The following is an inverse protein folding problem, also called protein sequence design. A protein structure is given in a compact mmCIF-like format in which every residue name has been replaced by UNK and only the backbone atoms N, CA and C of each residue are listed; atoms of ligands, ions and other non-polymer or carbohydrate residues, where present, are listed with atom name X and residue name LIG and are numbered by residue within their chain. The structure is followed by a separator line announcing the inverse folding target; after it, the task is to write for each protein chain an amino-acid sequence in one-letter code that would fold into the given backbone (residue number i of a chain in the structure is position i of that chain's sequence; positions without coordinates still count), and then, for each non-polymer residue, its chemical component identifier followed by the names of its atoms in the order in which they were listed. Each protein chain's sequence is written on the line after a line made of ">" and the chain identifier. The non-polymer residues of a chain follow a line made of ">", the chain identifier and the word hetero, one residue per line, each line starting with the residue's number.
data_IF_671044215495
#
_entry.id   IF_671044215495
#
_cell.length_a   1.000
_cell.length_b   1.000
_cell.length_c   1.000
_cell.angle_alpha   90.00
_cell.angle_beta   90.00
_cell.angle_gamma   90.00
#
_symmetry.space_group_name_H-M   'P 1'
#
loop_
_entity.id
_entity.type
_entity.pdbx_description
1 polymer ?
2 water ?
#
# COMPACT_ATOMS: atom_id res chain seq x y z
N UNK A 2 -29.35 18.89 -14.57
CA UNK A 2 -28.52 18.21 -13.58
C UNK A 2 -27.16 17.88 -14.18
N UNK A 3 -26.10 18.46 -13.58
CA UNK A 3 -24.72 18.26 -14.00
C UNK A 3 -24.30 16.78 -13.91
N UNK A 4 -23.67 16.26 -14.98
CA UNK A 4 -23.10 14.93 -14.95
C UNK A 4 -21.58 15.05 -14.74
N UNK A 5 -21.03 14.18 -13.92
CA UNK A 5 -19.61 14.11 -13.64
C UNK A 5 -19.14 12.73 -13.24
N UNK A 6 -17.84 12.59 -13.08
CA UNK A 6 -17.22 11.37 -12.61
C UNK A 6 -16.24 11.78 -11.50
N UNK A 7 -16.45 11.25 -10.30
CA UNK A 7 -15.49 11.38 -9.24
C UNK A 7 -14.62 10.09 -9.32
N UNK A 8 -13.32 10.24 -9.46
CA UNK A 8 -12.44 9.10 -9.61
C UNK A 8 -11.50 9.00 -8.44
N UNK A 9 -11.52 7.84 -7.79
CA UNK A 9 -10.65 7.51 -6.70
C UNK A 9 -9.83 6.25 -7.10
N UNK A 10 -8.50 6.30 -6.88
CA UNK A 10 -7.54 5.24 -7.19
C UNK A 10 -6.80 4.82 -5.94
N UNK A 11 -6.57 3.52 -5.81
CA UNK A 11 -5.85 2.92 -4.70
C UNK A 11 -5.10 1.69 -5.19
N UNK A 12 -4.12 1.24 -4.38
CA UNK A 12 -3.28 0.08 -4.62
C UNK A 12 -3.13 -0.77 -3.39
N UNK A 13 -3.08 -2.07 -3.60
CA UNK A 13 -2.85 -3.06 -2.56
C UNK A 13 -1.68 -3.86 -3.07
N UNK A 14 -0.82 -4.33 -2.18
CA UNK A 14 0.28 -5.17 -2.65
C UNK A 14 0.11 -6.55 -2.13
N UNK A 15 0.52 -7.51 -2.94
CA UNK A 15 0.44 -8.90 -2.59
C UNK A 15 1.74 -9.58 -2.93
N UNK A 16 2.04 -10.66 -2.15
CA UNK A 16 3.17 -11.57 -2.33
C UNK A 16 2.86 -12.55 -3.46
N UNK A 17 1.55 -12.82 -3.71
CA UNK A 17 1.03 -13.74 -4.72
C UNK A 17 1.20 -13.14 -6.11
N UNK A 18 1.79 -13.86 -7.09
CA UNK A 18 1.97 -13.28 -8.45
C UNK A 18 0.62 -13.08 -9.19
N UNK A 19 0.51 -12.16 -10.19
CA UNK A 19 -0.83 -11.90 -10.77
C UNK A 19 -1.60 -13.12 -11.30
N UNK A 20 -1.02 -14.10 -12.08
CA UNK A 20 -1.85 -15.22 -12.60
C UNK A 20 -2.66 -15.93 -11.55
N UNK A 21 -1.99 -16.29 -10.45
CA UNK A 21 -2.64 -16.97 -9.33
C UNK A 21 -3.69 -16.07 -8.69
N UNK A 22 -3.35 -14.77 -8.49
CA UNK A 22 -4.26 -13.84 -7.81
C UNK A 22 -5.55 -13.66 -8.56
N UNK A 23 -5.47 -13.56 -9.87
CA UNK A 23 -6.59 -13.40 -10.79
C UNK A 23 -7.48 -14.64 -10.86
N UNK A 24 -6.89 -15.85 -10.91
CA UNK A 24 -7.60 -17.15 -10.93
C UNK A 24 -8.42 -17.30 -9.66
N UNK A 25 -7.82 -16.92 -8.51
CA UNK A 25 -8.38 -17.01 -7.17
C UNK A 25 -9.38 -15.92 -6.85
N UNK A 26 -8.89 -14.69 -6.68
CA UNK A 26 -9.63 -13.51 -6.25
C UNK A 26 -10.70 -13.01 -7.23
N UNK A 27 -10.42 -13.08 -8.55
CA UNK A 27 -11.36 -12.56 -9.54
C UNK A 27 -12.17 -13.70 -10.24
N UNK A 28 -11.47 -14.66 -10.88
CA UNK A 28 -12.13 -15.72 -11.65
C UNK A 28 -12.87 -16.76 -10.79
N UNK A 29 -12.62 -16.80 -9.46
CA UNK A 29 -13.32 -17.73 -8.58
C UNK A 29 -13.84 -17.06 -7.32
N UNK A 30 -14.03 -15.73 -7.36
CA UNK A 30 -14.50 -14.88 -6.27
C UNK A 30 -15.74 -15.41 -5.56
N UNK A 31 -16.81 -15.64 -6.35
CA UNK A 31 -18.16 -16.12 -5.96
C UNK A 31 -18.17 -17.36 -5.09
N UNK A 32 -17.10 -18.19 -5.19
CA UNK A 32 -16.92 -19.43 -4.45
C UNK A 32 -15.91 -19.27 -3.30
N UNK A 33 -14.74 -18.69 -3.58
CA UNK A 33 -13.66 -18.50 -2.61
C UNK A 33 -13.95 -17.52 -1.46
N UNK A 34 -14.44 -16.32 -1.79
CA UNK A 34 -14.72 -15.23 -0.84
C UNK A 34 -15.81 -15.60 0.21
N UNK A 35 -17.03 -16.12 -0.14
CA UNK A 35 -17.99 -16.48 0.93
C UNK A 35 -17.47 -17.62 1.83
N UNK A 36 -16.51 -18.42 1.33
CA UNK A 36 -15.92 -19.52 2.08
C UNK A 36 -14.85 -19.05 3.06
N UNK A 37 -13.90 -18.19 2.61
CA UNK A 37 -12.83 -17.65 3.48
C UNK A 37 -13.40 -16.56 4.44
N UNK A 38 -14.27 -15.69 3.92
CA UNK A 38 -14.86 -14.60 4.70
C UNK A 38 -16.38 -14.77 4.78
N UNK A 39 -16.90 -15.65 5.68
CA UNK A 39 -18.36 -15.81 5.78
C UNK A 39 -19.04 -14.58 6.39
N UNK A 40 -18.36 -13.93 7.38
CA UNK A 40 -18.82 -12.75 8.11
C UNK A 40 -19.02 -11.54 7.17
N UNK A 41 -18.16 -11.43 6.15
CA UNK A 41 -18.12 -10.36 5.17
C UNK A 41 -19.08 -10.61 3.99
N UNK A 42 -19.05 -11.85 3.45
CA UNK A 42 -19.89 -12.24 2.31
C UNK A 42 -20.64 -13.52 2.63
N UNK A 43 -21.99 -13.45 2.69
CA UNK A 43 -22.84 -14.62 2.92
C UNK A 43 -22.80 -15.51 1.64
N UNK A 44 -23.14 -14.91 0.45
CA UNK A 44 -23.18 -15.59 -0.85
C UNK A 44 -23.07 -14.62 -2.03
N UNK A 45 -22.83 -15.20 -3.21
CA UNK A 45 -22.72 -14.55 -4.52
C UNK A 45 -23.59 -15.34 -5.48
N UNK A 46 -24.68 -14.72 -5.95
CA UNK A 46 -25.63 -15.37 -6.83
C UNK A 46 -25.77 -14.68 -8.19
N UNK A 47 -25.46 -15.42 -9.29
CA UNK A 47 -25.65 -14.96 -10.67
C UNK A 47 -27.17 -14.89 -10.99
N UNK A 48 -27.69 -13.70 -11.42
CA UNK A 48 -29.09 -13.40 -11.78
C UNK A 48 -29.31 -13.57 -13.29
N UNK A 49 -28.27 -13.23 -14.08
CA UNK A 49 -28.25 -13.29 -15.54
C UNK A 49 -26.83 -13.63 -16.01
N UNK A 50 -26.72 -14.33 -17.13
CA UNK A 50 -25.42 -14.66 -17.73
C UNK A 50 -24.77 -15.93 -17.24
N UNK A 51 -23.64 -16.28 -17.88
CA UNK A 51 -22.84 -17.47 -17.62
C UNK A 51 -21.51 -17.19 -16.84
N UNK A 52 -21.47 -16.10 -16.06
CA UNK A 52 -20.29 -15.72 -15.30
C UNK A 52 -19.32 -14.77 -15.99
N UNK A 53 -19.47 -14.59 -17.31
CA UNK A 53 -18.62 -13.71 -18.11
C UNK A 53 -19.17 -12.30 -18.37
N UNK A 54 -18.56 -11.55 -19.32
CA UNK A 54 -18.99 -10.17 -19.63
C UNK A 54 -20.50 -10.10 -19.89
N UNK A 55 -21.19 -9.23 -19.14
CA UNK A 55 -22.62 -9.05 -19.22
C UNK A 55 -23.33 -9.69 -18.03
N UNK A 56 -22.64 -10.63 -17.32
CA UNK A 56 -23.16 -11.28 -16.11
C UNK A 56 -23.65 -10.28 -15.05
N UNK A 57 -24.80 -10.53 -14.46
CA UNK A 57 -25.41 -9.71 -13.41
C UNK A 57 -25.45 -10.59 -12.17
N UNK A 58 -24.85 -10.12 -11.06
CA UNK A 58 -24.77 -10.94 -9.86
C UNK A 58 -25.06 -10.16 -8.61
N UNK A 59 -25.85 -10.76 -7.73
CA UNK A 59 -26.26 -10.19 -6.45
C UNK A 59 -25.40 -10.81 -5.37
N UNK A 60 -24.68 -9.94 -4.61
CA UNK A 60 -23.81 -10.33 -3.50
C UNK A 60 -24.50 -9.95 -2.21
N UNK A 61 -24.72 -10.93 -1.32
CA UNK A 61 -25.35 -10.72 -0.02
C UNK A 61 -24.28 -10.75 1.06
N UNK A 62 -24.26 -9.74 1.94
CA UNK A 62 -23.27 -9.63 3.01
C UNK A 62 -23.69 -10.32 4.30
N UNK A 63 -22.67 -10.79 5.03
CA UNK A 63 -22.84 -11.47 6.31
C UNK A 63 -22.98 -10.54 7.49
N UNK A 64 -22.86 -11.12 8.69
CA UNK A 64 -22.99 -10.49 10.03
C UNK A 64 -21.97 -9.39 10.36
N UNK A 65 -20.86 -9.34 9.60
CA UNK A 65 -19.78 -8.38 9.76
C UNK A 65 -20.19 -6.92 9.56
N UNK A 66 -20.85 -6.62 8.42
CA UNK A 66 -21.35 -5.28 8.05
C UNK A 66 -22.87 -5.20 8.34
N UNK A 67 -23.47 -4.00 8.19
CA UNK A 67 -24.91 -3.80 8.34
C UNK A 67 -25.52 -4.30 7.04
N UNK A 68 -25.59 -5.65 6.99
CA UNK A 68 -25.94 -6.55 5.90
C UNK A 68 -27.16 -6.16 5.07
N UNK A 69 -26.83 -5.77 3.85
CA UNK A 69 -27.74 -5.51 2.77
C UNK A 69 -27.22 -6.39 1.67
N UNK A 70 -27.27 -5.91 0.45
CA UNK A 70 -26.72 -6.60 -0.71
C UNK A 70 -26.27 -5.55 -1.74
N UNK A 71 -25.64 -6.03 -2.80
CA UNK A 71 -25.16 -5.27 -3.94
C UNK A 71 -25.41 -6.07 -5.21
N UNK A 72 -25.69 -5.38 -6.30
CA UNK A 72 -25.88 -5.95 -7.60
C UNK A 72 -24.81 -5.38 -8.51
N UNK A 73 -23.93 -6.27 -8.95
CA UNK A 73 -22.84 -5.98 -9.84
C UNK A 73 -23.14 -6.43 -11.28
N UNK A 74 -22.63 -5.70 -12.27
CA UNK A 74 -22.73 -5.99 -13.71
C UNK A 74 -21.27 -6.16 -14.24
N UNK A 75 -20.93 -7.30 -14.87
CA UNK A 75 -19.59 -7.48 -15.42
C UNK A 75 -19.46 -6.74 -16.72
N UNK A 76 -18.50 -5.79 -16.77
CA UNK A 76 -18.25 -4.96 -17.94
C UNK A 76 -17.08 -5.46 -18.78
N UNK A 77 -16.20 -6.26 -18.19
CA UNK A 77 -15.00 -6.72 -18.89
C UNK A 77 -14.08 -7.58 -18.06
N UNK A 78 -13.47 -8.59 -18.70
CA UNK A 78 -12.50 -9.52 -18.12
C UNK A 78 -11.40 -9.69 -19.17
N UNK A 79 -10.16 -9.27 -18.81
CA UNK A 79 -8.99 -9.41 -19.65
C UNK A 79 -8.13 -10.40 -18.90
N UNK A 80 -8.16 -11.67 -19.32
CA UNK A 80 -7.45 -12.81 -18.71
C UNK A 80 -5.95 -12.78 -19.03
N UNK A 81 -5.54 -11.94 -20.00
CA UNK A 81 -4.16 -11.80 -20.42
C UNK A 81 -3.44 -10.74 -19.62
N UNK A 82 -4.08 -9.55 -19.51
CA UNK A 82 -3.58 -8.35 -18.85
C UNK A 82 -4.10 -8.17 -17.42
N UNK A 83 -4.82 -9.18 -16.93
CA UNK A 83 -5.34 -9.28 -15.56
C UNK A 83 -6.20 -8.05 -15.16
N UNK A 84 -7.18 -7.73 -16.03
CA UNK A 84 -8.11 -6.61 -15.84
C UNK A 84 -9.56 -7.11 -15.60
N UNK A 85 -10.21 -6.66 -14.50
CA UNK A 85 -11.59 -7.00 -14.20
C UNK A 85 -12.37 -5.72 -14.03
N UNK A 86 -13.31 -5.45 -14.94
CA UNK A 86 -14.15 -4.27 -14.91
C UNK A 86 -15.59 -4.64 -14.59
N UNK A 87 -16.17 -3.92 -13.63
CA UNK A 87 -17.53 -4.19 -13.17
C UNK A 87 -18.18 -2.93 -12.64
N UNK A 88 -19.52 -2.87 -12.64
CA UNK A 88 -20.28 -1.73 -12.12
C UNK A 88 -21.28 -2.17 -11.04
N UNK A 89 -21.46 -1.33 -10.00
CA UNK A 89 -22.49 -1.48 -8.98
C UNK A 89 -23.72 -0.85 -9.63
N UNK A 90 -24.69 -1.68 -10.01
CA UNK A 90 -25.93 -1.22 -10.64
C UNK A 90 -27.14 -1.23 -9.64
N UNK A 91 -26.96 -1.71 -8.39
CA UNK A 91 -28.03 -1.73 -7.37
C UNK A 91 -27.40 -1.92 -6.01
N UNK A 92 -27.58 -0.93 -5.16
CA UNK A 92 -27.00 -0.94 -3.82
C UNK A 92 -27.29 0.33 -3.04
N UNK A 93 -26.94 0.30 -1.75
CA UNK A 93 -27.13 1.39 -0.80
C UNK A 93 -26.39 2.68 -1.25
N UNK A 94 -25.16 2.50 -1.80
CA UNK A 94 -24.31 3.57 -2.31
C UNK A 94 -24.97 4.39 -3.42
N UNK A 95 -25.92 3.79 -4.15
CA UNK A 95 -26.62 4.51 -5.21
C UNK A 95 -27.80 5.37 -4.69
N UNK A 96 -27.93 6.57 -5.27
CA UNK A 96 -28.91 7.60 -4.93
C UNK A 96 -29.27 8.38 -6.16
N UNK A 97 -29.87 9.55 -5.95
CA UNK A 97 -30.25 10.49 -7.00
C UNK A 97 -28.91 11.19 -7.38
N UNK A 98 -28.01 11.35 -6.35
CA UNK A 98 -26.68 11.96 -6.40
C UNK A 98 -25.64 11.09 -7.10
N UNK A 99 -25.67 9.75 -6.85
CA UNK A 99 -24.78 8.73 -7.43
C UNK A 99 -25.64 7.70 -8.15
N UNK A 100 -25.62 7.73 -9.48
CA UNK A 100 -26.41 6.85 -10.34
C UNK A 100 -25.74 5.50 -10.57
N UNK A 101 -24.40 5.47 -10.59
CA UNK A 101 -23.61 4.27 -10.88
C UNK A 101 -22.17 4.45 -10.37
N UNK A 102 -21.52 3.33 -9.97
CA UNK A 102 -20.12 3.26 -9.59
C UNK A 102 -19.53 2.16 -10.42
N UNK A 103 -18.64 2.50 -11.36
CA UNK A 103 -17.90 1.59 -12.24
C UNK A 103 -16.49 1.45 -11.64
N UNK A 104 -16.01 0.21 -11.60
CA UNK A 104 -14.73 -0.21 -11.06
C UNK A 104 -13.87 -0.88 -12.12
N UNK A 105 -12.56 -0.83 -11.93
CA UNK A 105 -11.53 -1.48 -12.74
C UNK A 105 -10.49 -1.91 -11.74
N UNK A 106 -10.23 -3.23 -11.65
CA UNK A 106 -9.20 -3.85 -10.81
C UNK A 106 -8.15 -4.50 -11.74
N UNK A 107 -6.94 -3.95 -11.74
CA UNK A 107 -5.85 -4.44 -12.57
C UNK A 107 -4.79 -4.96 -11.61
N UNK A 108 -4.16 -6.09 -11.96
CA UNK A 108 -3.08 -6.79 -11.25
C UNK A 108 -1.87 -6.55 -12.08
N UNK A 109 -0.87 -6.00 -11.44
CA UNK A 109 0.41 -5.64 -12.05
C UNK A 109 1.45 -6.46 -11.32
N UNK A 110 2.43 -6.96 -12.05
CA UNK A 110 3.46 -7.73 -11.38
C UNK A 110 4.51 -6.84 -10.74
N UNK A 111 5.06 -7.30 -9.61
CA UNK A 111 6.15 -6.73 -8.82
C UNK A 111 7.45 -7.49 -9.21
N UNK A 112 8.59 -6.80 -9.16
CA UNK A 112 9.87 -7.44 -9.46
C UNK A 112 10.29 -8.45 -8.38
N UNK A 113 9.63 -8.42 -7.18
CA UNK A 113 9.88 -9.33 -6.05
C UNK A 113 9.06 -10.68 -6.08
N UNK A 114 8.30 -10.91 -7.16
CA UNK A 114 7.49 -12.11 -7.37
C UNK A 114 6.03 -11.97 -6.97
N UNK A 115 5.63 -10.77 -6.56
CA UNK A 115 4.28 -10.52 -6.11
C UNK A 115 3.46 -9.73 -7.10
N UNK A 116 2.44 -9.03 -6.59
CA UNK A 116 1.47 -8.21 -7.33
C UNK A 116 1.21 -6.84 -6.69
N UNK A 117 0.74 -5.89 -7.56
CA UNK A 117 0.11 -4.63 -7.17
C UNK A 117 -1.32 -4.72 -7.72
N UNK A 118 -2.30 -4.70 -6.80
CA UNK A 118 -3.73 -4.65 -7.07
C UNK A 118 -4.14 -3.16 -7.22
N UNK A 119 -4.25 -2.66 -8.45
CA UNK A 119 -4.68 -1.28 -8.71
C UNK A 119 -6.21 -1.18 -8.91
N UNK A 120 -6.91 -0.50 -8.00
CA UNK A 120 -8.36 -0.28 -8.05
C UNK A 120 -8.72 1.16 -8.35
N UNK A 121 -9.50 1.38 -9.43
CA UNK A 121 -10.06 2.67 -9.80
C UNK A 121 -11.58 2.60 -9.54
N UNK A 122 -12.15 3.65 -8.92
CA UNK A 122 -13.59 3.72 -8.61
C UNK A 122 -14.13 4.97 -9.25
N UNK A 123 -15.10 4.81 -10.18
CA UNK A 123 -15.70 5.93 -10.88
C UNK A 123 -17.13 6.14 -10.44
N UNK A 124 -17.34 7.15 -9.57
CA UNK A 124 -18.68 7.55 -9.08
C UNK A 124 -19.30 8.47 -10.09
N UNK A 125 -20.34 8.00 -10.80
CA UNK A 125 -21.07 8.76 -11.80
C UNK A 125 -22.08 9.58 -11.02
N UNK A 126 -21.86 10.87 -11.04
CA UNK A 126 -22.56 11.87 -10.27
C UNK A 126 -23.59 12.63 -11.09
N UNK A 127 -24.63 13.09 -10.38
CA UNK A 127 -25.74 13.92 -10.85
C UNK A 127 -25.99 14.99 -9.79
N UNK A 128 -25.96 16.26 -10.21
CA UNK A 128 -26.15 17.39 -9.31
C UNK A 128 -24.92 17.63 -8.46
N UNK A 129 -25.11 18.32 -7.31
CA UNK A 129 -24.04 18.66 -6.35
C UNK A 129 -23.23 17.40 -5.93
N UNK A 130 -21.90 17.47 -6.02
CA UNK A 130 -20.99 16.39 -5.65
C UNK A 130 -20.67 16.56 -4.15
N UNK A 131 -20.87 15.51 -3.39
CA UNK A 131 -20.70 15.46 -1.96
C UNK A 131 -20.30 14.03 -1.60
N UNK A 132 -18.97 13.79 -1.45
CA UNK A 132 -18.40 12.47 -1.16
C UNK A 132 -17.56 12.57 0.08
N UNK A 133 -17.90 11.76 1.09
CA UNK A 133 -17.18 11.73 2.35
C UNK A 133 -15.94 10.83 2.25
N UNK A 134 -14.77 11.41 2.62
CA UNK A 134 -13.42 10.82 2.70
C UNK A 134 -13.44 9.53 3.58
N UNK A 135 -14.18 9.54 4.72
CA UNK A 135 -14.28 8.39 5.60
C UNK A 135 -15.01 7.21 4.95
N UNK A 136 -16.08 7.50 4.19
CA UNK A 136 -16.86 6.48 3.49
C UNK A 136 -15.98 5.74 2.45
N UNK A 137 -15.10 6.46 1.72
CA UNK A 137 -14.16 5.90 0.72
C UNK A 137 -13.04 5.07 1.43
N UNK A 138 -12.49 5.60 2.55
CA UNK A 138 -11.45 4.98 3.36
C UNK A 138 -11.91 3.65 3.99
N UNK A 139 -13.22 3.58 4.40
CA UNK A 139 -13.85 2.39 4.97
C UNK A 139 -13.96 1.28 3.91
N UNK A 140 -14.29 1.66 2.67
CA UNK A 140 -14.34 0.72 1.54
C UNK A 140 -12.96 0.16 1.24
N UNK A 141 -11.93 1.04 1.29
CA UNK A 141 -10.55 0.67 1.07
C UNK A 141 -10.06 -0.30 2.19
N UNK A 142 -10.49 -0.05 3.45
CA UNK A 142 -10.13 -0.91 4.59
C UNK A 142 -10.79 -2.28 4.48
N UNK A 143 -12.08 -2.34 4.06
CA UNK A 143 -12.81 -3.59 3.82
C UNK A 143 -12.21 -4.39 2.66
N UNK A 144 -11.81 -3.71 1.56
CA UNK A 144 -11.19 -4.32 0.39
C UNK A 144 -9.83 -4.90 0.72
N UNK A 145 -8.99 -4.15 1.48
CA UNK A 145 -7.69 -4.66 1.90
C UNK A 145 -7.84 -5.82 2.96
N UNK A 146 -8.85 -5.75 3.86
CA UNK A 146 -9.08 -6.80 4.86
C UNK A 146 -9.43 -8.14 4.20
N UNK A 147 -10.37 -8.12 3.23
CA UNK A 147 -10.81 -9.26 2.45
C UNK A 147 -9.63 -9.78 1.66
N UNK A 148 -8.89 -8.88 1.02
CA UNK A 148 -7.72 -9.25 0.24
C UNK A 148 -6.62 -9.95 1.06
N UNK A 149 -6.38 -9.48 2.30
CA UNK A 149 -5.38 -10.06 3.19
C UNK A 149 -5.72 -11.51 3.54
N UNK A 150 -7.04 -11.82 3.63
CA UNK A 150 -7.58 -13.17 3.88
C UNK A 150 -7.40 -14.07 2.66
N UNK A 151 -7.44 -13.46 1.47
CA UNK A 151 -7.23 -14.13 0.19
C UNK A 151 -5.74 -14.51 0.15
N UNK A 152 -4.83 -13.56 0.44
CA UNK A 152 -3.38 -13.79 0.44
C UNK A 152 -3.01 -14.94 1.43
N UNK A 153 -3.52 -14.88 2.66
CA UNK A 153 -3.26 -15.87 3.70
C UNK A 153 -3.69 -17.27 3.28
N UNK A 154 -4.95 -17.39 2.82
CA UNK A 154 -5.47 -18.63 2.31
C UNK A 154 -4.51 -19.14 1.24
N UNK A 155 -4.19 -18.33 0.23
CA UNK A 155 -3.32 -18.73 -0.88
C UNK A 155 -1.94 -19.19 -0.50
N UNK A 156 -1.38 -18.59 0.56
CA UNK A 156 -0.07 -18.91 1.12
C UNK A 156 -0.16 -20.21 1.95
N UNK A 157 -1.29 -20.43 2.68
CA UNK A 157 -1.52 -21.63 3.51
C UNK A 157 -1.79 -22.89 2.66
N UNK A 158 -2.36 -22.71 1.47
CA UNK A 158 -2.68 -23.77 0.53
C UNK A 158 -1.97 -23.41 -0.78
N UNK A 159 -0.64 -23.62 -0.87
CA UNK A 159 0.10 -23.16 -2.06
C UNK A 159 -0.27 -23.79 -3.41
N UNK A 160 -0.87 -24.98 -3.38
CA UNK A 160 -1.22 -25.72 -4.60
C UNK A 160 -2.48 -25.17 -5.28
N UNK A 161 -3.41 -24.57 -4.49
CA UNK A 161 -4.67 -23.96 -4.94
C UNK A 161 -4.46 -22.87 -6.00
N UNK A 162 -5.16 -23.01 -7.14
CA UNK A 162 -5.14 -22.12 -8.31
C UNK A 162 -3.76 -22.05 -8.97
N UNK A 163 -3.27 -23.19 -9.53
CA UNK A 163 -1.99 -23.19 -10.24
C UNK A 163 -2.07 -23.90 -11.59
N UNK B 1 20.96 -11.11 31.86
CA UNK B 1 19.75 -10.57 32.46
C UNK B 1 18.62 -10.29 31.49
N UNK B 2 18.36 -8.99 31.23
CA UNK B 2 17.32 -8.43 30.34
C UNK B 2 17.13 -9.20 29.01
N UNK B 3 15.85 -9.56 28.70
CA UNK B 3 15.45 -10.26 27.48
C UNK B 3 15.64 -9.35 26.23
N UNK B 4 16.35 -9.87 25.21
CA UNK B 4 16.59 -9.22 23.93
C UNK B 4 15.59 -9.82 22.92
N UNK B 5 14.87 -8.94 22.23
CA UNK B 5 13.89 -9.33 21.22
C UNK B 5 13.94 -8.40 20.03
N UNK B 6 13.16 -8.71 18.99
CA UNK B 6 13.02 -7.86 17.81
C UNK B 6 11.55 -7.78 17.51
N UNK B 7 11.03 -6.56 17.48
CA UNK B 7 9.67 -6.37 17.02
C UNK B 7 9.79 -5.83 15.57
N UNK B 8 9.20 -6.57 14.63
CA UNK B 8 9.25 -6.21 13.23
C UNK B 8 7.91 -5.73 12.76
N UNK B 9 7.91 -4.58 12.10
CA UNK B 9 6.73 -4.01 11.48
C UNK B 9 7.03 -3.75 9.98
N UNK B 10 6.12 -4.17 9.08
CA UNK B 10 6.32 -3.97 7.64
C UNK B 10 5.27 -3.05 6.98
N UNK B 11 5.73 -2.10 6.14
CA UNK B 11 4.82 -1.21 5.45
C UNK B 11 5.25 -1.01 3.95
N UNK B 12 4.24 -0.69 3.07
CA UNK B 12 4.39 -0.50 1.62
C UNK B 12 3.80 0.83 1.15
N UNK B 13 4.48 1.53 0.24
CA UNK B 13 3.98 2.74 -0.43
C UNK B 13 4.15 2.51 -1.93
N UNK B 14 3.40 3.25 -2.74
CA UNK B 14 3.54 3.21 -4.19
C UNK B 14 3.89 4.60 -4.70
N UNK B 15 4.69 4.61 -5.76
CA UNK B 15 5.14 5.81 -6.46
C UNK B 15 5.05 5.62 -7.95
N UNK B 16 4.94 6.72 -8.66
CA UNK B 16 4.92 6.75 -10.11
C UNK B 16 6.36 6.89 -10.60
N UNK B 17 7.27 7.29 -9.69
CA UNK B 17 8.69 7.43 -9.98
C UNK B 17 9.31 6.03 -9.99
N UNK B 18 10.00 5.61 -11.10
CA UNK B 18 10.65 4.29 -11.09
C UNK B 18 11.77 4.21 -10.04
N UNK B 19 12.16 2.98 -9.61
CA UNK B 19 13.18 2.86 -8.57
C UNK B 19 14.54 3.55 -8.82
N UNK B 20 15.21 3.53 -10.01
CA UNK B 20 16.55 4.13 -10.09
C UNK B 20 16.62 5.63 -9.71
N UNK B 21 15.60 6.39 -10.13
CA UNK B 21 15.49 7.82 -9.85
C UNK B 21 15.14 8.05 -8.38
N UNK B 22 14.19 7.25 -7.84
CA UNK B 22 13.77 7.37 -6.46
C UNK B 22 14.93 7.08 -5.53
N UNK B 23 15.75 6.07 -5.87
CA UNK B 23 16.95 5.70 -5.11
C UNK B 23 18.01 6.82 -5.17
N UNK B 24 18.30 7.36 -6.37
CA UNK B 24 19.25 8.45 -6.56
C UNK B 24 18.85 9.67 -5.72
N UNK B 25 17.58 10.08 -5.81
CA UNK B 25 17.02 11.23 -5.07
C UNK B 25 16.84 11.03 -3.57
N UNK B 26 15.86 10.20 -3.20
CA UNK B 26 15.43 9.91 -1.84
C UNK B 26 16.45 9.26 -0.94
N UNK B 27 17.31 8.37 -1.48
CA UNK B 27 18.30 7.63 -0.69
C UNK B 27 19.69 8.23 -0.81
N UNK B 28 20.32 8.07 -1.99
CA UNK B 28 21.67 8.51 -2.29
C UNK B 28 21.94 10.01 -2.08
N UNK B 29 20.91 10.88 -2.18
CA UNK B 29 21.05 12.34 -2.00
C UNK B 29 20.08 12.89 -0.94
N UNK B 30 19.73 12.08 0.08
CA UNK B 30 18.79 12.41 1.17
C UNK B 30 19.24 13.63 1.96
N UNK B 31 20.55 13.64 2.34
CA UNK B 31 21.26 14.67 3.12
C UNK B 31 21.16 16.08 2.54
N UNK B 32 21.07 16.18 1.21
CA UNK B 32 21.02 17.43 0.50
C UNK B 32 19.62 17.78 0.04
N UNK B 33 18.84 16.78 -0.44
CA UNK B 33 17.51 16.99 -0.96
C UNK B 33 16.47 17.31 0.10
N UNK B 34 16.24 16.39 1.07
CA UNK B 34 15.24 16.53 2.14
C UNK B 34 15.44 17.86 2.96
N UNK B 35 16.66 18.29 3.40
CA UNK B 35 16.76 19.56 4.14
C UNK B 35 16.42 20.81 3.31
N UNK B 36 16.38 20.67 1.97
CA UNK B 36 16.04 21.73 1.03
C UNK B 36 14.54 21.74 0.68
N UNK B 37 13.93 20.56 0.41
CA UNK B 37 12.50 20.40 0.09
C UNK B 37 11.65 20.69 1.35
N UNK B 38 12.00 20.03 2.48
CA UNK B 38 11.30 20.14 3.75
C UNK B 38 12.19 20.79 4.82
N UNK B 39 12.32 22.14 4.86
CA UNK B 39 13.15 22.76 5.90
C UNK B 39 12.51 22.61 7.29
N UNK B 40 11.16 22.56 7.33
CA UNK B 40 10.34 22.39 8.52
C UNK B 40 10.55 21.00 9.14
N UNK B 41 10.78 19.96 8.31
CA UNK B 41 11.02 18.59 8.80
C UNK B 41 12.52 18.30 9.09
N UNK B 42 13.44 18.72 8.18
CA UNK B 42 14.89 18.51 8.36
C UNK B 42 15.67 19.85 8.22
N UNK B 43 16.45 20.22 9.26
CA UNK B 43 17.28 21.41 9.23
C UNK B 43 18.55 21.04 8.48
N UNK B 44 19.17 19.91 8.85
CA UNK B 44 20.42 19.45 8.22
C UNK B 44 20.76 18.00 8.55
N UNK B 45 21.70 17.43 7.77
CA UNK B 45 22.24 16.08 7.95
C UNK B 45 23.74 16.18 7.79
N UNK B 46 24.43 15.90 8.91
CA UNK B 46 25.86 16.05 9.12
C UNK B 46 26.56 14.71 9.41
N UNK B 47 27.51 14.35 8.57
CA UNK B 47 28.34 13.16 8.68
C UNK B 47 29.34 13.33 9.85
N UNK B 48 29.31 12.39 10.82
CA UNK B 48 30.17 12.36 12.04
C UNK B 48 31.36 11.43 11.80
N UNK B 49 31.13 10.34 11.04
CA UNK B 49 32.12 9.34 10.63
C UNK B 49 31.86 8.88 9.18
N UNK B 50 32.88 8.32 8.54
CA UNK B 50 32.79 7.82 7.17
C UNK B 50 32.69 8.85 6.06
N UNK B 51 32.50 8.36 4.82
CA UNK B 51 32.43 9.14 3.58
C UNK B 51 31.03 9.19 2.90
N UNK B 52 29.96 8.96 3.67
CA UNK B 52 28.59 9.01 3.16
C UNK B 52 27.96 7.67 2.80
N UNK B 53 28.78 6.62 2.76
CA UNK B 53 28.32 5.29 2.41
C UNK B 53 28.15 4.35 3.59
N UNK B 54 28.33 3.02 3.35
CA UNK B 54 28.16 2.01 4.40
C UNK B 54 29.20 2.32 5.46
N UNK B 55 28.79 2.23 6.72
CA UNK B 55 29.63 2.54 7.88
C UNK B 55 29.44 3.96 8.40
N UNK B 56 28.95 4.89 7.54
CA UNK B 56 28.70 6.28 7.88
C UNK B 56 27.76 6.42 9.07
N UNK B 57 28.19 7.25 10.02
CA UNK B 57 27.43 7.70 11.18
C UNK B 57 27.11 9.17 10.81
N UNK B 58 25.81 9.50 10.74
CA UNK B 58 25.37 10.86 10.43
C UNK B 58 24.26 11.33 11.39
N UNK B 59 24.40 12.58 11.83
CA UNK B 59 23.45 13.21 12.75
C UNK B 59 22.52 14.08 11.95
N UNK B 60 21.23 13.85 12.14
CA UNK B 60 20.18 14.60 11.47
C UNK B 60 19.52 15.49 12.51
N UNK B 61 19.47 16.80 12.20
CA UNK B 61 18.82 17.81 13.05
C UNK B 61 17.51 18.19 12.38
N UNK B 62 16.39 18.12 13.12
CA UNK B 62 15.08 18.50 12.56
C UNK B 62 14.83 20.00 12.58
N UNK B 68 11.28 16.26 19.51
CA UNK B 68 12.47 15.58 19.00
C UNK B 68 13.48 16.60 18.47
N UNK B 69 14.72 16.53 18.93
CA UNK B 69 15.77 17.45 18.51
C UNK B 69 16.67 16.91 17.41
N UNK B 70 17.37 15.79 17.70
CA UNK B 70 18.30 15.15 16.77
C UNK B 70 18.29 13.63 16.85
N UNK B 71 18.70 13.00 15.73
CA UNK B 71 18.84 11.57 15.54
C UNK B 71 20.20 11.27 14.94
N UNK B 72 20.74 10.10 15.31
CA UNK B 72 22.00 9.54 14.83
C UNK B 72 21.63 8.25 14.13
N UNK B 73 21.95 8.18 12.85
CA UNK B 73 21.73 7.03 11.97
C UNK B 73 23.06 6.45 11.59
N UNK B 74 23.12 5.11 11.46
CA UNK B 74 24.28 4.36 11.03
C UNK B 74 23.90 3.62 9.73
N UNK B 75 24.72 3.76 8.70
CA UNK B 75 24.43 3.12 7.42
C UNK B 75 24.95 1.69 7.44
N UNK B 76 24.02 0.73 7.41
CA UNK B 76 24.25 -0.71 7.45
C UNK B 76 24.47 -1.38 6.10
N UNK B 77 23.82 -0.87 5.05
CA UNK B 77 23.90 -1.51 3.74
C UNK B 77 23.32 -0.71 2.60
N UNK B 78 23.95 -0.80 1.43
CA UNK B 78 23.45 -0.13 0.21
C UNK B 78 23.55 -1.14 -0.94
N UNK B 79 22.44 -1.38 -1.64
CA UNK B 79 22.40 -2.28 -2.78
C UNK B 79 21.93 -1.43 -3.91
N UNK B 80 22.89 -0.92 -4.67
CA UNK B 80 22.69 0.02 -5.75
C UNK B 80 22.01 -0.57 -6.99
N UNK B 81 21.98 -1.91 -7.08
CA UNK B 81 21.42 -2.69 -8.19
C UNK B 81 19.98 -3.14 -7.93
N UNK B 82 19.68 -3.63 -6.74
CA UNK B 82 18.38 -4.12 -6.32
C UNK B 82 17.56 -3.06 -5.52
N UNK B 83 18.08 -1.82 -5.42
CA UNK B 83 17.52 -0.65 -4.70
C UNK B 83 17.11 -0.98 -3.24
N UNK B 84 18.13 -1.25 -2.41
CA UNK B 84 17.98 -1.52 -0.98
C UNK B 84 18.88 -0.61 -0.14
N UNK B 85 18.31 0.03 0.88
CA UNK B 85 19.02 0.89 1.81
C UNK B 85 18.76 0.39 3.20
N UNK B 86 19.82 0.10 3.95
CA UNK B 86 19.77 -0.45 5.31
C UNK B 86 20.42 0.51 6.30
N UNK B 87 19.65 1.03 7.26
CA UNK B 87 20.17 1.94 8.28
C UNK B 87 19.54 1.73 9.66
N UNK B 88 20.32 2.01 10.73
CA UNK B 88 19.87 1.91 12.10
C UNK B 88 19.85 3.26 12.82
N UNK B 89 18.77 3.57 13.55
CA UNK B 89 18.69 4.73 14.44
C UNK B 89 19.44 4.31 15.69
N UNK B 90 20.64 4.87 15.95
CA UNK B 90 21.53 4.48 17.08
C UNK B 90 21.55 5.50 18.23
N UNK B 91 20.96 6.70 18.06
CA UNK B 91 20.85 7.74 19.10
C UNK B 91 19.66 8.61 18.77
N UNK B 92 18.73 8.71 19.69
CA UNK B 92 17.51 9.46 19.43
C UNK B 92 16.51 9.44 20.55
N UNK B 93 15.38 10.14 20.33
CA UNK B 93 14.30 10.27 21.31
C UNK B 93 13.51 8.99 21.44
N UNK B 94 13.36 8.27 20.29
CA UNK B 94 12.68 6.99 20.11
C UNK B 94 13.36 5.85 20.88
N UNK B 95 14.65 6.06 21.24
CA UNK B 95 15.44 5.12 22.02
C UNK B 95 15.22 5.35 23.51
N UNK B 96 15.34 4.29 24.29
CA UNK B 96 15.13 4.27 25.74
C UNK B 96 15.89 3.07 26.32
N UNK B 97 15.54 2.66 27.55
CA UNK B 97 16.10 1.48 28.22
C UNK B 97 15.42 0.27 27.57
N UNK B 98 14.12 0.46 27.20
CA UNK B 98 13.20 -0.47 26.54
C UNK B 98 13.54 -0.69 25.06
N UNK B 99 14.02 0.36 24.33
CA UNK B 99 14.36 0.30 22.90
C UNK B 99 15.80 0.73 22.68
N UNK B 100 16.70 -0.24 22.54
CA UNK B 100 18.13 0.04 22.37
C UNK B 100 18.50 0.52 20.99
N UNK B 101 17.82 0.03 19.94
CA UNK B 101 18.14 0.37 18.54
C UNK B 101 16.91 0.13 17.63
N UNK B 102 16.80 0.88 16.52
CA UNK B 102 15.80 0.64 15.50
C UNK B 102 16.49 0.40 14.14
N UNK B 103 16.40 -0.84 13.60
CA UNK B 103 17.00 -1.20 12.33
C UNK B 103 16.00 -1.08 11.20
N UNK B 104 16.41 -0.51 10.09
CA UNK B 104 15.50 -0.33 8.97
C UNK B 104 16.02 -0.94 7.68
N UNK B 105 15.10 -1.44 6.86
CA UNK B 105 15.43 -1.90 5.54
C UNK B 105 14.41 -1.31 4.60
N UNK B 106 14.87 -0.62 3.59
CA UNK B 106 13.98 -0.01 2.62
C UNK B 106 14.34 -0.60 1.26
N UNK B 107 13.37 -1.31 0.63
CA UNK B 107 13.53 -1.86 -0.72
C UNK B 107 12.64 -1.11 -1.67
N UNK B 108 13.16 -0.74 -2.85
CA UNK B 108 12.38 -0.10 -3.91
C UNK B 108 12.14 -1.15 -4.98
N UNK B 109 10.94 -1.70 -4.96
CA UNK B 109 10.55 -2.77 -5.85
C UNK B 109 9.96 -2.16 -7.13
N UNK B 110 10.37 -2.63 -8.31
CA UNK B 110 9.76 -2.14 -9.54
C UNK B 110 8.45 -2.86 -9.84
N UNK B 111 7.49 -2.07 -10.31
CA UNK B 111 6.18 -2.46 -10.81
C UNK B 111 6.40 -2.65 -12.29
N UNK B 112 5.59 -3.51 -12.92
CA UNK B 112 5.69 -3.71 -14.36
C UNK B 112 5.13 -2.49 -15.12
N UNK B 113 4.24 -1.69 -14.46
CA UNK B 113 3.73 -0.44 -15.05
C UNK B 113 4.80 0.68 -15.12
N UNK B 114 5.92 0.50 -14.41
CA UNK B 114 7.04 1.44 -14.37
C UNK B 114 7.17 2.35 -13.17
N UNK B 115 6.54 1.97 -12.05
CA UNK B 115 6.60 2.73 -10.81
C UNK B 115 7.32 1.95 -9.74
N UNK B 116 7.18 2.40 -8.48
CA UNK B 116 7.82 1.68 -7.37
C UNK B 116 6.86 1.33 -6.26
N UNK B 117 7.16 0.21 -5.54
CA UNK B 117 6.59 -0.20 -4.25
C UNK B 117 7.76 0.02 -3.28
N UNK B 118 7.61 0.98 -2.39
CA UNK B 118 8.59 1.30 -1.35
C UNK B 118 8.20 0.39 -0.20
N UNK B 119 8.99 -0.67 0.06
CA UNK B 119 8.76 -1.65 1.14
C UNK B 119 9.72 -1.40 2.31
N UNK B 120 9.16 -0.92 3.41
CA UNK B 120 9.98 -0.63 4.57
C UNK B 120 9.78 -1.60 5.77
N UNK B 121 10.88 -2.17 6.29
CA UNK B 121 10.90 -3.02 7.48
C UNK B 121 11.52 -2.23 8.61
N UNK B 122 10.82 -2.17 9.75
CA UNK B 122 11.27 -1.48 10.96
C UNK B 122 11.40 -2.57 12.02
N UNK B 123 12.66 -2.78 12.48
CA UNK B 123 13.03 -3.76 13.49
C UNK B 123 13.40 -3.05 14.80
N UNK B 124 12.53 -3.13 15.85
CA UNK B 124 12.80 -2.51 17.15
C UNK B 124 13.58 -3.49 17.99
N UNK B 125 14.82 -3.15 18.37
CA UNK B 125 15.63 -4.02 19.23
C UNK B 125 15.28 -3.65 20.65
N UNK B 126 14.56 -4.55 21.29
CA UNK B 126 13.97 -4.39 22.62
C UNK B 126 14.84 -4.96 23.76
N UNK B 127 14.64 -4.44 25.00
CA UNK B 127 15.26 -4.91 26.24
C UNK B 127 14.22 -4.91 27.37
N UNK B 128 14.02 -6.11 27.95
CA UNK B 128 13.05 -6.39 28.99
C UNK B 128 11.63 -6.49 28.46
N UNK B 129 10.65 -5.99 29.25
CA UNK B 129 9.25 -6.02 28.88
C UNK B 129 8.99 -5.25 27.59
N UNK B 130 8.29 -5.91 26.66
CA UNK B 130 7.97 -5.31 25.37
C UNK B 130 6.65 -4.60 25.51
N UNK B 131 6.64 -3.33 25.14
CA UNK B 131 5.46 -2.48 25.19
C UNK B 131 5.55 -1.53 24.00
N UNK B 132 4.82 -1.83 22.93
CA UNK B 132 4.87 -0.99 21.74
C UNK B 132 3.44 -0.62 21.43
N UNK B 133 3.16 0.68 21.38
CA UNK B 133 1.83 1.22 21.11
C UNK B 133 1.62 1.37 19.61
N UNK B 134 0.47 0.89 19.11
CA UNK B 134 0.03 0.86 17.71
C UNK B 134 -0.06 2.27 17.08
N UNK B 135 -0.47 3.29 17.88
CA UNK B 135 -0.61 4.67 17.43
C UNK B 135 0.77 5.28 17.13
N UNK B 136 1.80 4.86 17.92
CA UNK B 136 3.18 5.30 17.73
C UNK B 136 3.71 4.78 16.41
N UNK B 137 3.57 3.48 16.16
CA UNK B 137 4.04 2.87 14.91
C UNK B 137 3.29 3.50 13.70
N UNK B 138 1.93 3.72 13.82
CA UNK B 138 1.10 4.37 12.81
C UNK B 138 1.46 5.83 12.55
N UNK B 139 1.93 6.56 13.56
CA UNK B 139 2.36 7.96 13.43
C UNK B 139 3.63 8.04 12.60
N UNK B 140 4.56 7.10 12.83
CA UNK B 140 5.82 7.00 12.10
C UNK B 140 5.58 6.62 10.65
N UNK B 141 4.55 5.78 10.41
CA UNK B 141 4.09 5.33 9.10
C UNK B 141 3.60 6.58 8.32
N UNK B 142 2.79 7.46 9.00
CA UNK B 142 2.25 8.73 8.47
C UNK B 142 3.34 9.77 8.20
N UNK B 143 4.34 9.89 9.10
CA UNK B 143 5.46 10.84 8.95
C UNK B 143 6.31 10.44 7.74
N UNK B 144 6.57 9.12 7.58
CA UNK B 144 7.33 8.53 6.49
C UNK B 144 6.67 8.80 5.17
N UNK B 145 5.34 8.55 5.08
CA UNK B 145 4.57 8.76 3.87
C UNK B 145 4.42 10.25 3.51
N UNK B 146 4.44 11.15 4.51
CA UNK B 146 4.36 12.57 4.23
C UNK B 146 5.65 13.06 3.59
N UNK B 147 6.79 12.74 4.20
CA UNK B 147 8.09 13.09 3.68
C UNK B 147 8.26 12.50 2.27
N UNK B 148 7.84 11.22 2.08
CA UNK B 148 7.92 10.59 0.77
C UNK B 148 7.06 11.35 -0.27
N UNK B 149 5.78 11.63 0.02
CA UNK B 149 4.92 12.37 -0.90
C UNK B 149 5.52 13.75 -1.24
N UNK B 150 6.23 14.40 -0.29
CA UNK B 150 6.90 15.69 -0.55
C UNK B 150 8.05 15.52 -1.54
N UNK B 151 8.82 14.42 -1.41
CA UNK B 151 9.92 14.02 -2.29
C UNK B 151 9.35 13.72 -3.71
N UNK B 152 8.24 12.92 -3.79
CA UNK B 152 7.57 12.52 -5.03
C UNK B 152 7.10 13.75 -5.84
N UNK B 153 6.52 14.76 -5.15
CA UNK B 153 6.05 16.02 -5.73
C UNK B 153 7.18 16.84 -6.31
N UNK B 154 8.30 16.95 -5.57
CA UNK B 154 9.51 17.63 -6.04
C UNK B 154 10.06 16.97 -7.32
N UNK B 155 10.11 15.63 -7.35
CA UNK B 155 10.67 14.88 -8.46
C UNK B 155 9.83 15.00 -9.70
N UNK B 156 8.49 15.10 -9.55
CA UNK B 156 7.52 15.27 -10.64
C UNK B 156 7.58 16.68 -11.18
N UNK B 157 7.66 17.68 -10.27
CA UNK B 157 7.76 19.10 -10.57
C UNK B 157 9.05 19.43 -11.32
N UNK B 158 10.18 18.74 -11.01
CA UNK B 158 11.48 18.96 -11.66
C UNK B 158 11.95 17.63 -12.29
N UNK B 159 11.35 17.24 -13.43
CA UNK B 159 11.67 15.94 -14.06
C UNK B 159 13.11 15.67 -14.48
N UNK B 160 13.88 16.74 -14.77
CA UNK B 160 15.28 16.61 -15.17
C UNK B 160 16.21 16.19 -14.04
N UNK B 161 15.78 16.44 -12.78
CA UNK B 161 16.55 16.12 -11.59
C UNK B 161 16.68 14.60 -11.35
N UNK B 162 17.94 14.12 -11.26
CA UNK B 162 18.36 12.75 -10.95
C UNK B 162 18.07 11.77 -12.09
N UNK B 163 18.63 12.05 -13.28
CA UNK B 163 18.46 11.22 -14.46
C UNK B 163 19.78 10.78 -15.05
#
# INVERSE_FOLDING_TARGET
>A
GAMAGVFTYETEFTSVIPPPRLFKAFILDADNLIPKIAPQAVKCAEIIEGDGGVGTIKKITFGEGSWFGSVTHKIDGIDKENFVYSYSLIEGDALSDKIEKISYETKLVSSSDGGSIIKSTSNYHTKGDVEIKEEHVKAGKEKASHLFKLVEGYLLANPNEYC
>B
GAMAGVFTYETEFTSVIPPPRLFKAFILDADNLIPKIAPQAVKCAEIIEGDGGVGTIKKITFGEGSWFGSVTHKIDGIDKENFVYSYSLIEGDALSDKIEKISYETKLVSSSDGGSIIKSTSNYHTKGDVEIKEEHVKAGKEKASHLFKLVEGYLLANPNEYC
#
